data_IF_496058919401
#
_entry.id   IF_496058919401
#
_cell.length_a   1.000
_cell.length_b   1.000
_cell.length_c   1.000
_cell.angle_alpha   90.00
_cell.angle_beta   90.00
_cell.angle_gamma   90.00
#
_symmetry.space_group_name_H-M   'P 1'
#
loop_
_entity.id
_entity.type
_entity.pdbx_description
1 polymer ?
#
# COMPACT_ATOMS: atom_id res chain seq x y z
N UNK A 1 -13.11 1.21 9.57
CA UNK A 1 -12.90 0.88 7.96
C UNK A 1 -12.97 -0.63 7.73
N UNK A 2 -12.96 -1.10 8.89
CA UNK A 2 -12.83 -2.88 8.69
C UNK A 2 -14.34 -3.33 8.14
N UNK A 3 -14.70 -4.46 7.72
CA UNK A 3 -15.85 -5.24 6.96
C UNK A 3 -15.78 -5.53 5.72
N UNK A 4 -17.01 -5.70 5.15
CA UNK A 4 -17.26 -6.26 3.53
C UNK A 4 -17.20 -4.29 3.14
N UNK A 5 -16.62 -4.42 1.62
CA UNK A 5 -16.98 -3.05 1.00
C UNK A 5 -16.88 -3.59 -0.45
N UNK A 6 -17.89 -2.88 -1.40
CA UNK A 6 -17.77 -2.45 -2.85
C UNK A 6 -16.62 -1.49 -3.44
N UNK A 7 -15.65 -2.18 -3.60
CA UNK A 7 -14.87 -0.87 -3.65
C UNK A 7 -14.96 -0.51 -5.44
N UNK A 8 -14.87 0.78 -5.63
CA UNK A 8 -14.91 1.40 -7.17
C UNK A 8 -13.28 2.18 -6.87
N UNK A 9 -12.11 1.31 -8.20
CA UNK A 9 -11.05 2.68 -8.07
C UNK A 9 -11.27 3.25 -9.32
N UNK A 10 -11.27 4.39 -9.23
CA UNK A 10 -11.01 5.10 -10.39
C UNK A 10 -10.14 6.35 -10.43
N UNK A 11 -9.20 6.09 -11.80
CA UNK A 11 -7.78 7.11 -11.85
C UNK A 11 -7.86 7.67 -13.07
N UNK A 12 -7.49 8.74 -13.24
CA UNK A 12 -7.50 9.31 -14.72
C UNK A 12 -5.90 10.45 -13.82
N UNK A 13 -5.31 10.25 -15.51
CA UNK A 13 -4.31 11.59 -15.78
C UNK A 13 -5.09 12.70 -16.03
N UNK A 14 -4.78 13.91 -15.66
CA UNK A 14 -5.52 15.07 -15.53
C UNK A 14 -4.32 16.34 -15.48
N UNK A 15 -3.43 16.53 -16.09
CA UNK A 15 -2.23 17.29 -16.68
C UNK A 15 -1.37 16.82 -16.82
N UNK A 16 -0.54 17.21 -17.92
CA UNK A 16 0.95 16.44 -18.76
C UNK A 16 1.84 17.49 -18.77
N UNK A 17 3.07 17.24 -18.52
CA UNK A 17 4.03 18.29 -18.37
C UNK A 17 5.27 17.74 -19.55
N UNK A 18 5.31 16.40 -19.67
CA UNK A 18 6.25 15.82 -20.02
C UNK A 18 6.48 16.68 -21.69
N UNK A 19 7.45 16.69 -21.97
CA UNK A 19 8.79 17.45 -23.15
C UNK A 19 8.72 16.02 -24.03
N UNK A 20 8.48 14.96 -24.17
CA UNK A 20 8.61 14.06 -25.16
C UNK A 20 7.06 13.86 -25.74
N UNK A 21 7.14 14.59 -26.95
CA UNK A 21 6.46 14.52 -28.05
C UNK A 21 5.81 12.83 -28.03
N UNK A 22 6.43 12.06 -27.37
CA UNK A 22 5.83 10.66 -28.07
C UNK A 22 5.38 9.95 -26.25
N UNK A 23 5.06 11.12 -25.09
CA UNK A 23 4.34 10.71 -24.41
C UNK A 23 3.28 10.19 -24.45
N UNK A 24 2.51 9.12 -23.95
CA UNK A 24 0.88 8.58 -24.05
C UNK A 24 0.66 8.80 -22.65
N UNK A 25 -0.58 9.28 -21.85
CA UNK A 25 -1.05 9.44 -20.89
C UNK A 25 -1.65 7.62 -20.46
N UNK A 26 -1.56 7.80 -19.14
CA UNK A 26 -2.13 6.13 -19.29
C UNK A 26 -3.92 6.15 -19.07
N UNK A 27 -4.32 5.46 -19.57
CA UNK A 27 -6.14 5.28 -19.49
C UNK A 27 -6.40 5.24 -18.61
N UNK A 28 -7.53 5.91 -18.11
CA UNK A 28 -8.45 5.98 -17.39
C UNK A 28 -8.98 4.87 -16.69
N UNK A 29 -8.64 4.11 -15.57
CA UNK A 29 -9.64 3.29 -14.92
C UNK A 29 -10.54 3.44 -14.07
N UNK A 30 -11.47 2.80 -14.31
CA UNK A 30 -12.51 2.71 -13.67
C UNK A 30 -12.78 0.91 -13.48
N UNK A 31 -12.89 0.31 -12.14
CA UNK A 31 -13.00 -1.12 -11.50
C UNK A 31 -13.59 -1.25 -10.58
N UNK A 32 -14.29 -1.95 -10.59
CA UNK A 32 -15.05 -2.19 -9.26
C UNK A 32 -15.19 -3.57 -8.79
N UNK A 33 -14.92 -3.83 -7.34
CA UNK A 33 -14.43 -5.36 -6.68
C UNK A 33 -15.19 -5.47 -5.51
N UNK A 34 -14.98 -6.63 -4.50
CA UNK A 34 -14.99 -6.89 -3.44
C UNK A 34 -13.66 -6.93 -2.66
N UNK A 35 -13.76 -6.20 -1.23
CA UNK A 35 -12.62 -6.21 -0.52
C UNK A 35 -13.07 -6.92 1.05
N UNK A 36 -12.62 -7.50 1.68
CA UNK A 36 -12.93 -8.06 3.06
C UNK A 36 -11.58 -7.13 3.42
N UNK A 37 -11.81 -6.48 4.13
CA UNK A 37 -10.87 -5.68 5.34
C UNK A 37 -11.00 -6.63 6.69
N UNK A 38 -10.00 -6.77 7.02
CA UNK A 38 -9.71 -7.33 8.28
C UNK A 38 -8.92 -6.43 9.29
N UNK A 39 -9.17 -6.14 10.47
CA UNK A 39 -9.13 -5.72 11.70
C UNK A 39 -8.02 -6.69 12.51
N UNK A 40 -6.55 -6.31 11.97
CA UNK A 40 -5.61 -7.40 12.38
C UNK A 40 -4.55 -6.99 13.88
N UNK A 41 -4.94 -6.09 13.52
CA UNK A 41 -4.12 -5.21 15.35
C UNK A 41 -5.18 -4.20 15.78
N UNK A 42 -5.37 -3.60 16.99
CA UNK A 42 -6.08 -2.86 17.44
C UNK A 42 -5.59 -2.30 19.14
N UNK A 43 -5.12 -1.50 19.04
CA UNK A 43 -4.35 -1.07 20.60
C UNK A 43 -4.56 0.47 20.19
N UNK A 44 -4.20 1.35 21.43
CA UNK A 44 -4.07 2.13 21.93
C UNK A 44 -3.61 3.56 21.03
N UNK A 45 -2.48 3.00 20.46
CA UNK A 45 -1.43 3.64 19.54
C UNK A 45 -1.28 2.89 18.16
N UNK A 46 -2.02 1.97 17.74
CA UNK A 46 -1.93 0.90 16.75
C UNK A 46 -3.01 0.61 16.04
N UNK A 47 -2.95 0.42 14.95
CA UNK A 47 -4.53 -0.52 14.24
C UNK A 47 -3.59 -0.77 12.81
N UNK A 48 -4.06 -1.79 12.80
CA UNK A 48 -3.57 -2.75 11.58
C UNK A 48 -5.02 -3.26 10.84
N UNK A 49 -4.62 -2.72 9.29
CA UNK A 49 -6.36 -3.31 8.49
C UNK A 49 -5.20 -4.09 7.29
N UNK A 50 -5.53 -5.49 6.90
CA UNK A 50 -5.39 -5.77 6.10
C UNK A 50 -6.29 -6.26 4.79
N UNK A 51 -6.52 -5.29 3.67
CA UNK A 51 -7.13 -5.97 2.74
C UNK A 51 -7.11 -6.93 1.62
N UNK A 52 -8.00 -7.68 1.88
CA UNK A 52 -8.18 -8.93 0.73
C UNK A 52 -9.38 -8.99 -0.50
N UNK A 53 -8.63 -8.75 -1.78
CA UNK A 53 -9.52 -8.36 -2.56
C UNK A 53 -9.89 -10.01 -3.31
N UNK A 54 -11.48 -9.34 -3.67
CA UNK A 54 -12.14 -11.04 -4.17
C UNK A 54 -12.80 -10.27 -5.37
N UNK A 55 -12.50 -11.17 -6.42
CA UNK A 55 -13.25 -11.13 -7.72
C UNK A 55 -14.99 -11.64 -7.75
N UNK A 56 -15.29 -10.54 -8.79
CA UNK A 56 -16.48 -10.73 -8.56
C UNK A 56 -17.16 -11.53 -9.33
N UNK A 57 -16.94 -12.64 -9.81
CA UNK A 57 -16.88 -13.75 -10.88
C UNK A 57 -17.26 -14.68 -10.10
N UNK A 58 -18.96 -14.92 -10.79
CA UNK A 58 -19.43 -16.22 -9.86
C UNK A 58 -18.99 -17.53 -10.15
N UNK A 59 -18.25 -17.84 -11.33
CA UNK A 59 -17.84 -19.00 -11.90
C UNK A 59 -16.23 -19.31 -11.11
N UNK A 60 -15.77 -18.25 -11.37
CA UNK A 60 -14.02 -17.73 -11.29
C UNK A 60 -13.48 -16.94 -10.71
N UNK A 61 -14.32 -17.12 -9.52
CA UNK A 61 -13.89 -15.50 -8.33
C UNK A 61 -11.99 -16.35 -7.87
N UNK A 62 -11.72 -15.17 -7.46
CA UNK A 62 -9.82 -15.41 -7.69
C UNK A 62 -10.00 -14.80 -5.88
N UNK A 63 -9.69 -14.95 -4.79
CA UNK A 63 -9.27 -14.27 -3.51
C UNK A 63 -7.71 -13.77 -3.80
N UNK A 64 -6.94 -12.55 -3.64
CA UNK A 64 -5.73 -11.85 -3.55
C UNK A 64 -5.42 -11.52 -2.20
N UNK A 65 -4.50 -11.78 -1.51
CA UNK A 65 -3.95 -10.62 -0.32
C UNK A 65 -3.60 -9.15 -1.05
N UNK A 66 -4.06 -8.24 -0.48
CA UNK A 66 -4.17 -6.95 -0.77
C UNK A 66 -3.28 -6.13 -0.20
N UNK A 67 -3.46 -4.73 -0.29
CA UNK A 67 -2.43 -3.60 0.70
C UNK A 67 -2.71 -4.03 2.24
N UNK A 68 -1.94 -3.69 2.81
CA UNK A 68 -2.18 -3.40 4.00
C UNK A 68 -1.81 -2.39 4.44
N UNK A 69 -2.92 -1.83 5.62
CA UNK A 69 -2.24 -0.17 6.13
C UNK A 69 -2.29 -0.52 7.72
N UNK A 70 -0.84 0.41 8.48
CA UNK A 70 -0.87 0.11 9.48
C UNK A 70 -0.79 1.77 10.13
N UNK A 71 -1.86 2.23 11.03
CA UNK A 71 -2.08 3.02 11.56
C UNK A 71 -1.43 3.66 13.05
N UNK A 72 -0.35 4.67 13.27
CA UNK A 72 0.36 4.90 14.16
C UNK A 72 0.54 6.05 14.87
N UNK A 73 0.24 6.05 15.95
CA UNK A 73 -0.14 7.35 16.83
C UNK A 73 1.31 7.65 17.64
N UNK A 74 1.45 8.99 17.18
CA UNK A 74 3.12 9.86 17.26
C UNK A 74 4.31 9.20 17.07
N UNK A 75 4.25 8.22 15.67
CA UNK A 75 5.09 7.39 15.11
C UNK A 75 6.27 8.57 14.71
N UNK A 76 7.50 8.21 15.39
CA UNK A 76 8.69 8.84 14.86
C UNK A 76 9.69 8.14 13.94
N UNK A 77 9.17 6.90 13.77
CA UNK A 77 10.20 5.78 13.27
C UNK A 77 9.06 5.85 11.42
N UNK A 78 9.76 6.24 10.58
CA UNK A 78 9.00 6.63 8.98
C UNK A 78 10.23 5.71 7.80
N UNK A 79 10.10 4.78 6.96
CA UNK A 79 10.34 4.92 5.73
C UNK A 79 10.21 5.26 4.83
N UNK A 80 10.79 6.06 3.99
CA UNK A 80 10.25 7.29 2.74
C UNK A 80 11.11 6.30 1.19
N UNK A 81 10.05 6.41 0.77
CA UNK A 81 10.63 5.81 -0.54
C UNK A 81 11.53 6.40 -1.19
N UNK A 82 12.91 6.30 -1.56
CA UNK A 82 13.59 7.03 -2.92
C UNK A 82 13.47 6.73 -4.30
N UNK A 83 14.22 5.87 -5.26
CA UNK A 83 14.33 5.54 -6.25
C UNK A 83 14.68 4.09 -6.28
N UNK A 84 14.75 3.42 -6.86
CA UNK A 84 15.11 1.63 -7.32
C UNK A 84 14.86 1.09 -6.08
N UNK A 85 13.39 1.00 -5.74
CA UNK A 85 13.09 -0.02 -4.84
C UNK A 85 13.67 -0.21 -3.51
N UNK A 86 14.15 1.43 -3.25
CA UNK A 86 15.17 2.32 -1.95
C UNK A 86 14.01 2.26 -1.03
N UNK A 87 14.34 2.72 0.41
CA UNK A 87 13.31 3.26 1.70
C UNK A 87 14.40 3.80 2.44
N UNK A 88 14.18 5.32 2.40
CA UNK A 88 15.68 5.94 3.96
C UNK A 88 14.72 5.58 4.94
N UNK A 89 15.55 5.32 5.84
CA UNK A 89 14.63 5.11 7.25
C UNK A 89 15.32 6.91 7.92
N UNK A 90 13.69 7.28 7.95
CA UNK A 90 14.19 9.11 8.77
C UNK A 90 13.29 8.82 9.89
N UNK A 91 14.21 9.36 11.11
CA UNK A 91 13.17 9.64 12.52
C UNK A 91 12.96 11.00 12.54
N UNK A 92 12.00 11.27 13.07
CA UNK A 92 11.12 11.97 13.00
C UNK A 92 11.47 12.79 14.52
N UNK A 93 11.30 14.15 14.52
CA UNK A 93 11.14 14.64 16.27
C UNK A 93 10.30 14.52 16.49
N UNK A 94 10.12 14.36 18.01
CA UNK A 94 8.73 13.97 18.75
C UNK A 94 7.56 15.29 18.52
N UNK A 95 8.08 16.63 18.22
CA UNK A 95 7.29 17.69 18.01
C UNK A 95 6.34 17.81 16.58
N UNK A 96 7.44 16.59 16.05
CA UNK A 96 6.78 17.05 14.69
C UNK A 96 5.57 15.61 14.42
N UNK A 97 5.09 15.01 15.36
CA UNK A 97 4.43 13.82 15.46
C UNK A 97 3.15 13.97 16.41
N UNK A 98 3.29 15.13 17.30
CA UNK A 98 2.51 15.31 18.51
C UNK A 98 1.46 15.54 17.97
N UNK A 99 0.41 14.55 18.75
CA UNK A 99 -1.17 14.41 18.13
C UNK A 99 -1.45 14.09 16.79
N UNK A 100 -0.54 13.67 16.00
CA UNK A 100 -0.39 12.98 14.37
C UNK A 100 -0.33 11.28 14.42
N UNK A 101 -0.97 11.03 13.58
CA UNK A 101 -1.06 9.75 12.93
C UNK A 101 -0.55 9.61 11.47
N UNK A 102 0.60 8.42 11.82
CA UNK A 102 1.43 8.04 10.33
C UNK A 102 0.44 6.90 9.57
N UNK A 103 0.17 6.86 8.45
CA UNK A 103 -0.28 5.68 7.90
C UNK A 103 1.20 5.03 6.77
N UNK A 104 1.50 3.84 7.16
CA UNK A 104 2.15 3.31 6.56
C UNK A 104 1.70 2.13 5.69
N UNK A 105 2.01 2.01 4.29
CA UNK A 105 0.99 1.06 3.30
C UNK A 105 2.20 0.17 3.16
N UNK A 106 1.89 -1.23 2.97
CA UNK A 106 2.78 -2.36 2.11
C UNK A 106 2.29 -2.97 1.55
N UNK A 107 2.66 -3.46 0.38
CA UNK A 107 1.88 -4.21 -0.84
C UNK A 107 1.72 -5.47 -0.20
N UNK A 108 1.34 -6.39 -1.25
CA UNK A 108 0.59 -8.12 -1.25
C UNK A 108 1.91 -8.98 -0.80
N UNK A 109 2.93 -8.38 -0.39
CA UNK A 109 3.76 -9.36 0.00
C UNK A 109 4.03 -8.93 1.12
N UNK A 110 3.82 -7.70 1.72
CA UNK A 110 3.90 -6.91 3.01
C UNK A 110 5.36 -5.85 3.06
N UNK A 111 5.72 -6.47 1.39
CA UNK A 111 7.14 -5.20 1.43
C UNK A 111 6.37 -3.88 1.78
N UNK A 112 7.38 -2.73 2.51
CA UNK A 112 6.85 -1.34 2.71
C UNK A 112 6.70 -0.79 1.03
N UNK A 113 5.96 0.41 0.81
CA UNK A 113 5.28 0.90 -0.31
C UNK A 113 5.24 2.46 0.02
N UNK A 114 4.86 2.78 1.45
CA UNK A 114 4.94 4.62 1.22
C UNK A 114 4.11 4.74 2.84
N UNK A 115 4.64 5.72 3.31
CA UNK A 115 4.62 6.25 4.69
C UNK A 115 4.49 7.76 4.73
N UNK A 116 2.99 7.95 5.54
CA UNK A 116 2.89 9.31 5.74
C UNK A 116 2.57 9.51 6.89
N UNK A 117 2.77 11.29 7.58
CA UNK A 117 2.11 11.68 8.94
C UNK A 117 1.20 12.63 8.41
N UNK A 118 0.47 12.51 9.04
CA UNK A 118 -0.86 13.75 9.06
C UNK A 118 -1.62 13.76 10.54
N UNK A 119 -2.59 14.76 10.52
CA UNK A 119 -3.61 14.95 11.33
C UNK A 119 -5.23 14.41 11.40
N UNK A 120 -5.96 13.43 12.05
CA UNK A 120 -7.23 13.20 11.67
C UNK A 120 -7.83 14.77 12.34
N UNK A 121 -8.79 15.27 11.20
CA UNK A 121 -9.71 16.28 11.35
C UNK A 121 -11.02 16.10 11.16
N UNK A 122 -11.44 16.77 12.42
CA UNK A 122 -12.98 16.08 12.92
C UNK A 122 -13.61 17.66 12.93
N UNK A 123 -14.14 17.92 11.97
CA UNK A 123 -14.96 18.91 11.73
C UNK A 123 -16.24 18.98 10.99
N UNK A 124 -17.19 19.36 11.16
CA UNK A 124 -18.89 19.85 10.56
C UNK A 124 -19.33 18.28 10.34
N UNK A 125 -19.09 17.39 11.17
CA UNK A 125 -19.35 16.12 10.84
C UNK A 125 -18.26 14.92 10.05
N UNK A 126 -17.34 15.56 9.26
CA UNK A 126 -16.32 15.17 8.31
C UNK A 126 -15.44 14.65 9.46
N UNK A 127 -14.55 13.78 8.99
CA UNK A 127 -13.42 13.24 9.74
C UNK A 127 -12.46 12.36 8.51
N UNK A 128 -11.56 12.83 8.50
CA UNK A 128 -10.56 13.00 7.93
C UNK A 128 -9.04 13.24 8.29
N UNK A 129 -7.98 12.54 7.16
CA UNK A 129 -6.98 12.76 7.45
C UNK A 129 -6.01 12.63 6.15
N UNK A 130 -5.21 13.48 6.13
CA UNK A 130 -4.30 13.80 4.59
C UNK A 130 -2.95 13.89 4.93
N UNK A 131 -2.00 13.20 3.50
CA UNK A 131 -0.48 13.63 3.82
C UNK A 131 -0.24 13.30 2.56
N UNK A 132 1.44 13.28 2.17
CA UNK A 132 2.12 13.85 0.84
C UNK A 132 3.40 12.35 1.30
N UNK A 133 3.34 11.85 0.29
CA UNK A 133 4.71 10.50 0.36
C UNK A 133 4.90 10.04 -1.04
N UNK A 134 6.30 9.62 -0.91
CA UNK A 134 6.59 9.80 -1.85
C UNK A 134 6.79 7.75 -2.25
N UNK A 135 6.19 7.23 -3.34
CA UNK A 135 6.40 5.83 -3.58
C UNK A 135 6.67 4.98 -4.94
N UNK A 136 7.01 3.60 -5.06
CA UNK A 136 7.09 3.07 -6.14
C UNK A 136 5.79 3.58 -6.88
N UNK A 137 6.09 3.64 -8.58
CA UNK A 137 5.46 3.65 -9.43
C UNK A 137 3.47 2.67 -8.98
N UNK A 138 2.62 3.36 -9.47
CA UNK A 138 1.26 2.56 -9.56
C UNK A 138 1.66 1.43 -9.96
N UNK A 139 1.00 0.34 -9.31
CA UNK A 139 1.22 -1.37 -9.49
C UNK A 139 1.06 -1.81 -11.12
N UNK A 140 0.11 -1.05 -11.33
CA UNK A 140 -0.54 -0.95 -12.59
C UNK A 140 0.08 -0.39 -13.65
N UNK A 141 1.25 -0.20 -13.60
CA UNK A 141 2.04 0.52 -14.65
C UNK A 141 4.07 0.07 -14.62
N UNK A 142 3.89 -0.49 -13.08
CA UNK A 142 5.28 -1.03 -13.44
C UNK A 142 6.35 -1.69 -14.28
N UNK A 143 5.11 -2.47 -15.12
CA UNK A 143 5.17 -3.35 -16.18
C UNK A 143 5.50 -2.79 -17.98
N UNK A 144 4.85 -1.37 -17.50
CA UNK A 144 4.66 -0.89 -18.76
C UNK A 144 4.75 0.19 -18.68
N UNK A 145 5.60 1.48 -17.90
CA UNK A 145 6.05 2.43 -17.26
C UNK A 145 7.34 2.52 -17.00
N UNK A 146 8.59 3.24 -17.80
CA UNK A 146 9.64 3.90 -17.22
C UNK A 146 10.00 4.99 -17.34
N UNK A 147 9.02 5.82 -17.93
CA UNK A 147 9.27 7.61 -17.35
C UNK A 147 9.24 8.52 -16.92
N UNK A 148 8.90 7.62 -15.74
CA UNK A 148 8.87 7.95 -14.40
C UNK A 148 9.03 7.02 -13.07
N UNK A 149 9.86 7.40 -11.99
CA UNK A 149 10.20 6.33 -11.34
C UNK A 149 9.70 6.56 -9.83
N UNK A 150 9.61 7.56 -9.47
CA UNK A 150 8.46 8.43 -8.12
C UNK A 150 7.23 8.79 -8.06
N UNK A 151 6.17 8.07 -7.96
CA UNK A 151 5.01 8.41 -7.42
C UNK A 151 4.89 9.12 -6.20
N UNK A 152 4.47 10.50 -6.31
CA UNK A 152 4.54 11.52 -5.61
C UNK A 152 2.80 11.78 -5.00
N UNK A 153 2.10 10.89 -4.13
CA UNK A 153 1.16 10.60 -3.23
C UNK A 153 0.49 11.81 -2.64
N UNK A 154 -0.57 12.59 -2.67
CA UNK A 154 -1.15 13.52 -1.78
C UNK A 154 -2.09 12.14 -2.04
N UNK A 155 -2.92 12.27 -0.68
CA UNK A 155 -3.20 10.82 -0.01
C UNK A 155 -4.38 11.91 1.31
N UNK A 156 -5.60 11.51 0.95
CA UNK A 156 -6.62 11.97 1.65
C UNK A 156 -7.67 10.93 2.34
N UNK A 157 -7.91 10.14 3.25
CA UNK A 157 -8.61 9.26 4.01
C UNK A 157 -9.50 9.93 4.37
N UNK A 158 -11.19 9.82 4.20
CA UNK A 158 -12.50 10.62 4.70
C UNK A 158 -13.16 9.50 5.00
N UNK A 159 -13.69 9.31 6.24
CA UNK A 159 -14.57 8.65 7.14
C UNK A 159 -15.96 9.13 6.52
N UNK A 160 -17.07 8.40 5.82
CA UNK A 160 -18.20 8.86 5.48
C UNK A 160 -19.69 7.74 5.95
N UNK A 161 -20.71 8.30 5.67
CA UNK A 161 -21.86 7.24 6.45
C UNK A 161 -21.90 6.25 5.55
N UNK A 162 -21.46 6.12 4.32
CA UNK A 162 -21.58 4.87 3.58
C UNK A 162 -20.30 3.72 3.84
N UNK A 163 -18.94 4.40 4.37
CA UNK A 163 -17.62 3.36 4.30
C UNK A 163 -16.60 4.52 4.39
N UNK A 164 -15.77 4.68 3.47
CA UNK A 164 -14.77 6.04 3.79
C UNK A 164 -14.49 5.54 2.02
N UNK A 165 -13.33 6.94 1.94
CA UNK A 165 -13.09 7.48 0.72
C UNK A 165 -11.68 7.52 0.65
N UNK A 166 -10.80 6.98 -0.36
CA UNK A 166 -9.17 7.37 -0.61
C UNK A 166 -9.08 8.44 -1.69
N UNK A 167 -8.86 9.99 -1.47
CA UNK A 167 -8.70 10.54 -2.73
C UNK A 167 -6.87 10.66 -2.68
N UNK A 168 -6.45 10.37 -3.97
CA UNK A 168 -5.52 10.75 -4.05
C UNK A 168 -5.21 12.20 -5.34
N UNK A 169 -3.64 12.74 -4.97
CA UNK A 169 -3.29 13.80 -5.84
C UNK A 169 -2.34 12.95 -5.99
N UNK A 170 -2.03 12.54 -7.46
CA UNK A 170 -0.77 12.12 -7.12
C UNK A 170 -0.11 13.05 -8.37
N UNK A 171 1.85 13.26 -7.99
CA UNK A 171 2.46 13.34 -9.38
C UNK A 171 3.45 12.24 -9.73
N UNK A 172 3.32 11.78 -10.78
CA UNK A 172 4.28 11.17 -12.01
C UNK A 172 5.45 11.93 -11.73
N UNK A 173 7.05 11.72 -10.93
CA UNK A 173 8.08 12.47 -11.31
C UNK A 173 9.38 11.58 -11.47
N UNK A 174 9.91 12.04 -12.53
CA UNK A 174 10.98 11.63 -12.80
C UNK A 174 12.20 11.88 -12.11
N UNK A 175 12.88 10.90 -11.29
CA UNK A 175 13.83 11.72 -10.48
C UNK A 175 15.27 10.74 -10.45
N UNK A 176 16.07 11.74 -10.92
CA UNK A 176 17.44 11.64 -10.68
C UNK A 176 18.56 12.08 -9.32
N UNK A 177 19.63 11.47 -9.41
CA UNK A 177 20.69 12.73 -8.38
C UNK A 177 20.92 13.92 -8.31
N UNK A 178 20.50 14.12 -9.58
CA UNK A 178 20.78 15.83 -10.12
C UNK A 178 19.68 16.36 -9.69
N UNK A 179 17.83 15.69 -10.17
CA UNK A 179 16.80 16.40 -10.67
C UNK A 179 16.08 15.89 -10.26
N UNK A 180 14.64 16.62 -10.23
CA UNK A 180 13.47 16.04 -10.30
C UNK A 180 12.45 16.67 -11.41
N UNK A 181 11.57 15.99 -12.43
CA UNK A 181 10.46 17.00 -13.08
C UNK A 181 9.54 16.05 -12.95
N UNK A 182 8.83 16.64 -12.86
CA UNK A 182 7.20 15.90 -13.09
C UNK A 182 6.42 15.94 -14.59
N UNK A 183 6.06 14.66 -14.65
CA UNK A 183 5.53 13.91 -16.17
C UNK A 183 4.51 14.59 -16.25
N UNK A 184 3.47 14.03 -15.50
CA UNK A 184 2.17 14.40 -15.45
C UNK A 184 1.37 14.28 -13.66
N UNK A 185 0.10 14.78 -13.66
CA UNK A 185 -0.29 14.61 -12.51
C UNK A 185 -1.75 13.83 -13.06
N UNK A 186 -1.91 12.87 -11.92
CA UNK A 186 -3.08 11.76 -11.63
C UNK A 186 -3.62 12.20 -10.51
N UNK A 187 -5.12 12.20 -10.77
CA UNK A 187 -6.06 11.72 -9.86
C UNK A 187 -6.74 10.31 -9.53
N UNK A 188 -6.59 9.83 -8.34
CA UNK A 188 -7.50 9.08 -7.86
C UNK A 188 -8.51 8.86 -7.15
N UNK A 189 -9.58 8.56 -6.94
CA UNK A 189 -10.78 8.39 -6.51
C UNK A 189 -11.22 7.50 -6.01
N UNK A 190 -11.08 6.37 -5.09
CA UNK A 190 -11.64 5.46 -4.57
C UNK A 190 -12.56 5.28 -3.32
N UNK A 191 -13.87 4.99 -3.64
CA UNK A 191 -14.90 4.79 -3.13
C UNK A 191 -15.42 3.12 -2.07
N UNK A 192 -14.69 3.27 -1.34
CA UNK A 192 -15.31 2.25 0.17
C UNK A 192 -16.66 2.22 0.02
N UNK A 193 -17.79 1.45 -0.83
CA UNK A 193 -19.27 1.29 0.76
C UNK A 193 -19.06 0.63 0.94
N UNK A 194 -19.91 0.48 1.70
CA UNK A 194 -20.19 -0.61 2.70
C UNK A 194 -21.42 -1.62 2.04
N UNK A 195 -21.03 -3.17 2.49
CA UNK A 195 -22.30 -3.86 2.00
C UNK A 195 -22.12 -5.19 2.68
N UNK A 196 -23.30 -6.14 2.21
CA UNK A 196 -23.44 -6.93 3.19
C UNK A 196 -22.40 -8.22 3.43
N UNK A 197 -21.89 -8.91 4.63
CA UNK A 197 -20.82 -9.23 5.02
C UNK A 197 -20.36 -10.89 3.93
N UNK A 198 -21.87 -11.19 3.12
CA UNK A 198 -22.10 -12.16 2.16
C UNK A 198 -21.26 -11.77 0.89
N UNK A 199 -21.24 -10.72 0.42
CA UNK A 199 -20.41 -10.55 -0.53
C UNK A 199 -18.80 -10.48 -0.76
N UNK A 200 -18.33 -10.58 0.60
CA UNK A 200 -16.64 -10.74 0.87
C UNK A 200 -16.70 -12.27 1.37
N UNK A 201 -17.78 -13.01 1.20
CA UNK A 201 -17.55 -14.48 2.25
C UNK A 201 -16.02 -15.32 1.79
N UNK A 202 -15.49 -15.00 0.44
CA UNK A 202 -14.56 -15.95 0.16
C UNK A 202 -13.40 -15.22 0.14
N UNK A 203 -13.31 -14.34 0.45
CA UNK A 203 -12.02 -13.51 1.15
C UNK A 203 -12.05 -13.85 2.50
N UNK A 204 -12.89 -13.30 3.68
CA UNK A 204 -12.89 -13.88 4.90
C UNK A 204 -12.84 -15.25 5.62
N UNK A 205 -13.06 -16.60 4.00
CA UNK A 205 -12.87 -17.73 4.33
C UNK A 205 -11.54 -18.28 3.82
N UNK A 206 -11.24 -17.32 2.94
CA UNK A 206 -9.42 -17.46 2.49
C UNK A 206 -8.10 -17.16 3.44
N UNK A 207 -8.71 -15.41 3.88
CA UNK A 207 -7.92 -15.15 4.78
C UNK A 207 -7.77 -15.14 6.10
N UNK A 208 -9.00 -16.30 6.70
CA UNK A 208 -8.80 -16.51 7.73
C UNK A 208 -7.88 -18.54 7.90
N UNK A 209 -7.79 -19.01 6.77
CA UNK A 209 -7.35 -19.50 6.47
C UNK A 209 -5.21 -19.73 6.40
N UNK A 210 -5.08 -18.49 6.12
CA UNK A 210 -4.02 -17.84 5.83
C UNK A 210 -3.02 -16.56 6.48
N UNK A 211 -3.88 -16.55 7.66
CA UNK A 211 -3.85 -15.57 8.58
C UNK A 211 -2.37 -15.62 9.59
N UNK A 212 -2.01 -17.11 9.68
CA UNK A 212 -0.80 -17.29 10.68
C UNK A 212 0.47 -17.60 9.47
N UNK A 213 -0.13 -17.49 8.10
CA UNK A 213 1.49 -17.44 7.30
C UNK A 213 1.74 -16.15 7.10
N UNK A 214 0.44 -15.45 7.09
CA UNK A 214 1.25 -13.80 6.69
C UNK A 214 1.49 -13.33 7.47
N UNK A 215 0.75 -13.66 8.88
CA UNK A 215 1.59 -12.92 10.30
C UNK A 215 3.29 -13.55 10.73
N UNK A 216 3.56 -14.57 9.80
CA UNK A 216 5.05 -15.22 10.02
C UNK A 216 5.56 -13.67 9.24
N UNK A 217 5.35 -13.87 7.52
CA UNK A 217 5.17 -12.54 6.37
C UNK A 217 5.93 -11.15 7.52
N UNK A 218 4.92 -10.83 7.84
CA UNK A 218 4.56 -9.44 8.43
C UNK A 218 5.50 -9.52 9.74
N UNK A 219 6.03 -10.19 10.83
CA UNK A 219 6.99 -10.15 11.78
C UNK A 219 8.12 -10.50 11.42
N UNK A 220 8.47 -11.29 10.34
CA UNK A 220 9.82 -10.71 9.39
C UNK A 220 10.10 -9.77 9.10
N UNK A 221 9.01 -8.96 8.50
CA UNK A 221 9.16 -7.55 8.13
C UNK A 221 9.57 -6.45 8.89
N UNK A 222 8.79 -6.84 9.87
CA UNK A 222 8.81 -5.58 10.44
C UNK A 222 10.28 -6.46 11.82
N UNK A 223 10.71 -7.10 12.41
CA UNK A 223 12.20 -7.49 12.51
C UNK A 223 13.24 -6.76 11.31
N UNK A 224 13.66 -6.41 10.30
CA UNK A 224 13.69 -5.52 9.45
C UNK A 224 14.05 -4.36 9.39
N UNK A 225 12.38 -4.00 9.55
CA UNK A 225 12.04 -2.31 9.80
C UNK A 225 12.46 -1.69 10.85
N UNK A 226 12.39 -2.71 12.21
CA UNK A 226 12.55 -2.08 13.60
C UNK A 226 14.17 -1.91 13.73
N UNK A 227 14.91 -2.72 12.53
CA UNK A 227 16.73 -1.61 12.61
C UNK A 227 16.73 -0.62 12.75
N UNK A 228 15.93 0.19 12.07
CA UNK A 228 16.12 1.41 11.60
C UNK A 228 17.34 1.70 11.11
N UNK A 229 17.00 1.16 9.98
CA UNK A 229 18.09 1.39 9.33
C UNK A 229 17.44 1.16 7.53
N UNK A 230 18.30 2.01 6.46
CA UNK A 230 17.90 2.23 4.81
C UNK A 230 17.50 0.84 4.55
N UNK A 231 16.83 0.60 3.82
CA UNK A 231 16.24 -0.83 3.08
C UNK A 231 16.29 -0.62 1.73
N UNK A 232 16.81 -1.71 1.13
CA UNK A 232 17.24 -1.72 -0.53
C UNK A 232 16.49 -3.47 -0.88
N UNK A 233 15.79 -3.38 -2.20
CA UNK A 233 15.33 -4.44 -1.98
C UNK A 233 15.61 -4.39 -3.92
N UNK A 234 16.26 -6.22 -3.80
CA UNK A 234 16.36 -6.64 -4.68
C UNK A 234 14.87 -7.36 -6.17
N UNK A 235 14.63 -6.44 -6.75
CA UNK A 235 13.57 -7.08 -7.57
C UNK A 235 13.96 -7.73 -8.71
N UNK A 236 15.13 -7.20 -9.45
CA UNK A 236 15.39 -7.94 -11.17
C UNK A 236 16.18 -8.98 -10.64
N UNK A 237 17.57 -9.36 -9.87
CA UNK A 237 17.85 -10.35 -10.06
C UNK A 237 16.80 -11.86 -9.40
N UNK A 238 15.43 -11.75 -9.18
CA UNK A 238 14.75 -12.81 -8.74
C UNK A 238 13.73 -12.90 -9.86
N UNK A 239 13.53 -14.05 -10.61
CA UNK A 239 12.52 -14.51 -11.75
C UNK A 239 11.36 -14.87 -11.14
N UNK A 240 11.41 -14.41 -10.41
CA UNK A 240 10.07 -15.09 -8.84
C UNK A 240 9.32 -13.89 -8.50
N UNK A 241 8.87 -12.93 -8.48
CA UNK A 241 8.22 -12.48 -7.56
C UNK A 241 8.08 -12.82 -5.91
N UNK A 242 8.92 -11.70 -5.01
CA UNK A 242 8.71 -12.46 -3.60
C UNK A 242 7.05 -12.68 -3.11
N UNK A 243 5.96 -12.02 -3.81
CA UNK A 243 4.80 -12.56 -3.36
C UNK A 243 4.20 -14.12 -3.69
N UNK A 244 4.70 -14.74 -5.52
CA UNK A 244 4.69 -15.45 -5.35
C UNK A 244 5.43 -16.92 -4.86
N UNK A 245 6.50 -16.88 -4.31
CA UNK A 245 7.33 -17.64 -4.11
C UNK A 245 6.45 -18.01 -2.16
N UNK A 246 6.24 -16.63 -1.62
CA UNK A 246 5.40 -16.61 -0.43
C UNK A 246 4.23 -17.44 -0.44
N UNK A 247 2.95 -16.73 -1.69
CA UNK A 247 2.00 -17.64 -2.17
C UNK A 247 1.82 -18.99 -2.10
N UNK A 248 3.10 -19.45 -2.47
CA UNK A 248 2.40 -21.14 -3.03
C UNK A 248 3.45 -22.14 -1.72
N UNK A 249 3.83 -21.60 -1.00
CA UNK A 249 4.56 -22.18 0.00
C UNK A 249 3.57 -23.40 0.66
N UNK A 250 4.13 -24.45 0.70
CA UNK A 250 3.24 -25.70 1.53
C UNK A 250 2.76 -25.49 2.87
N UNK A 251 1.56 -26.00 3.21
CA UNK A 251 1.09 -25.83 4.22
C UNK A 251 2.38 -25.96 5.52
N UNK A 252 3.21 -27.21 5.01
CA UNK A 252 4.74 -28.06 6.27
C UNK A 252 5.83 -27.16 5.89
N UNK A 253 5.44 -26.62 4.89
CA UNK A 253 6.84 -24.88 4.93
C UNK A 253 6.57 -23.97 5.34
N UNK A 254 5.45 -23.81 5.75
CA UNK A 254 4.86 -22.51 6.46
C UNK A 254 5.13 -22.12 8.04
N UNK A 255 7.25 -21.98 7.91
CA UNK A 255 7.61 -21.76 9.44
C UNK A 255 7.93 -20.28 9.33
N UNK A 256 8.52 -19.74 10.57
CA UNK A 256 9.01 -18.48 10.71
C UNK A 256 10.28 -18.48 10.08
N UNK A 257 11.46 -19.19 10.43
CA UNK A 257 12.99 -19.12 9.74
C UNK A 257 12.86 -19.20 8.28
N UNK A 258 11.70 -20.09 7.33
CA UNK A 258 12.27 -20.21 5.91
C UNK A 258 11.46 -19.09 5.28
N UNK A 259 10.42 -18.52 5.98
CA UNK A 259 9.74 -17.18 5.90
C UNK A 259 11.16 -15.96 5.94
N UNK A 260 11.58 -15.95 6.63
CA UNK A 260 12.50 -15.11 6.73
C UNK A 260 13.43 -15.32 6.02
N UNK A 261 13.95 -16.20 5.37
CA UNK A 261 15.09 -16.64 4.56
C UNK A 261 14.75 -16.40 2.97
N UNK A 262 13.23 -16.54 2.87
CA UNK A 262 12.89 -15.86 1.68
C UNK A 262 12.88 -14.24 1.39
N UNK A 263 12.10 -13.88 2.79
CA UNK A 263 12.45 -12.65 2.80
C UNK A 263 13.89 -11.49 2.48
N UNK A 264 14.70 -12.33 3.24
CA UNK A 264 16.27 -11.98 3.25
C UNK A 264 16.84 -11.91 1.27
N UNK A 265 16.70 -13.56 0.77
CA UNK A 265 16.98 -12.72 -0.20
C UNK A 265 16.69 -12.18 -1.25
N UNK A 266 15.97 -10.92 -1.30
CA UNK A 266 15.47 -10.20 -1.83
C UNK A 266 15.97 -8.63 -0.83
N UNK A 267 16.68 -8.53 -0.13
CA UNK A 267 17.02 -7.69 0.80
C UNK A 267 18.47 -7.24 0.09
N UNK A 268 18.65 -6.31 -0.19
CA UNK A 268 20.50 -6.21 -0.71
C UNK A 268 21.00 -5.05 0.83
N UNK A 269 22.30 -5.76 1.16
CA UNK A 269 22.43 -4.70 2.53
C UNK A 269 23.59 -3.36 1.63
#
# INVERSE_FOLDING_TARGET
>A
MCGCYEVTFNYAETFVFSQDSTYVPSPNKKETIYEWVDLVENSKNKIVLQHILQTSSDTDAFVIKHWRQDWQYEDVNLYIYDVDNKWIFNYLDKNDVEGKWSQKVYQIDDMPRYSGVGTWLHLDGISYWESTADAPLARRETMIRSDYNVLNRGNRVQITDYGWLHEQDNKKIYRTDLSESIIAMEKGYNTYTRVNANKCQLAAEWWKIHFDKWQYVRRSWNKRLDLNKDLSIDLDNNSISLYNKLSKLKKDSIKPLIIDEIIRDYITE
#
